data_IF_023099450373
#
_entry.id   IF_023099450373
#
_cell.length_a   1.000
_cell.length_b   1.000
_cell.length_c   1.000
_cell.angle_alpha   90.00
_cell.angle_beta   90.00
_cell.angle_gamma   90.00
#
_symmetry.space_group_name_H-M   'P 1'
#
loop_
_entity.id
_entity.type
_entity.pdbx_description
1 polymer ?
#
# COMPACT_ATOMS: atom_id res chain seq x y z
N UNK A 1 5.01 -3.14 13.23
CA UNK A 1 4.27 -2.88 11.80
C UNK A 1 4.62 -1.58 11.75
N UNK A 2 4.96 -1.36 10.43
CA UNK A 2 5.13 0.42 10.46
C UNK A 2 4.17 0.61 9.96
N UNK A 3 3.72 2.43 9.88
CA UNK A 3 2.19 2.97 8.87
C UNK A 3 3.28 4.16 8.93
N UNK A 4 2.33 5.25 7.81
CA UNK A 4 2.63 6.42 7.72
C UNK A 4 1.39 7.13 7.41
N UNK A 5 1.19 8.18 8.20
CA UNK A 5 -0.03 8.92 8.43
C UNK A 5 0.33 10.00 7.94
N UNK A 6 -0.45 10.96 6.75
CA UNK A 6 -0.85 12.37 6.32
C UNK A 6 -1.43 13.43 7.38
N UNK A 7 -2.59 12.93 7.95
CA UNK A 7 -3.85 13.77 8.86
C UNK A 7 -3.29 13.82 10.12
N UNK A 8 -2.29 14.76 10.63
CA UNK A 8 -2.04 15.10 11.80
C UNK A 8 -3.36 14.82 12.90
N UNK A 9 -4.36 15.19 12.70
CA UNK A 9 -5.13 15.38 13.67
C UNK A 9 -5.62 13.48 13.64
N UNK A 10 -5.23 12.81 13.15
CA UNK A 10 -5.59 11.51 13.12
C UNK A 10 -4.48 10.65 13.82
N UNK A 11 -3.20 11.02 13.35
CA UNK A 11 -2.00 10.41 14.00
C UNK A 11 -1.64 10.68 15.52
N UNK A 12 -1.96 11.83 15.98
CA UNK A 12 -2.25 12.33 17.31
C UNK A 12 -3.24 11.80 18.30
N UNK A 13 -4.17 11.12 17.39
CA UNK A 13 -5.81 10.52 18.33
C UNK A 13 -4.68 8.98 18.37
N UNK A 14 -4.33 8.48 17.36
CA UNK A 14 -4.02 6.73 17.52
C UNK A 14 -2.91 6.80 17.96
N UNK A 15 -1.66 7.08 18.05
CA UNK A 15 -0.15 7.41 18.25
C UNK A 15 0.04 6.28 19.34
N UNK A 16 -0.69 6.95 20.30
CA UNK A 16 -0.76 6.40 22.05
C UNK A 16 -1.53 5.36 22.20
N UNK A 17 -2.03 4.87 21.29
CA UNK A 17 -2.84 3.49 21.45
C UNK A 17 -2.55 2.10 20.49
N UNK A 18 -0.95 2.63 20.32
CA UNK A 18 -0.47 1.30 19.46
C UNK A 18 -0.06 0.11 20.10
N UNK A 19 0.08 -0.78 19.99
CA UNK A 19 0.90 -2.16 20.17
C UNK A 19 2.17 -1.97 20.58
N UNK A 20 3.17 -2.94 21.50
CA UNK A 20 4.46 -2.35 21.47
C UNK A 20 5.20 -2.92 19.95
N UNK A 21 4.71 -3.31 18.85
CA UNK A 21 5.26 -4.09 17.78
C UNK A 21 4.72 -3.41 16.76
N UNK A 22 4.45 -1.98 17.01
CA UNK A 22 3.89 -1.30 15.78
C UNK A 22 3.99 0.35 15.59
N UNK A 23 4.82 0.73 15.04
CA UNK A 23 4.92 2.28 14.96
C UNK A 23 3.85 2.70 13.50
N UNK A 24 3.56 4.85 14.21
CA UNK A 24 3.45 5.35 13.10
C UNK A 24 3.98 6.50 13.23
N UNK A 25 4.00 7.18 12.23
CA UNK A 25 4.87 7.89 11.44
C UNK A 25 3.99 9.18 10.89
N UNK A 26 3.96 10.26 11.03
CA UNK A 26 3.72 11.44 10.44
C UNK A 26 4.51 12.20 9.76
N UNK A 27 3.69 12.18 8.30
CA UNK A 27 4.53 12.93 7.23
C UNK A 27 3.76 13.69 6.30
N UNK A 28 3.90 14.74 5.50
CA UNK A 28 3.01 15.62 4.53
C UNK A 28 3.66 15.56 3.76
N UNK A 29 2.30 15.44 2.26
CA UNK A 29 2.94 15.61 0.98
C UNK A 29 4.04 14.87 0.64
N UNK A 30 5.12 14.91 -0.14
CA UNK A 30 5.55 14.10 -0.74
C UNK A 30 6.63 13.51 0.15
N UNK A 31 6.93 13.32 1.14
CA UNK A 31 7.68 12.75 2.53
C UNK A 31 6.78 11.68 2.86
N UNK A 32 5.54 11.63 2.52
CA UNK A 32 4.34 10.53 2.88
C UNK A 32 4.96 9.07 1.96
N UNK A 33 5.06 9.35 0.71
CA UNK A 33 5.07 8.12 -0.30
C UNK A 33 6.62 8.22 0.04
N UNK A 34 7.36 8.65 0.02
CA UNK A 34 9.00 7.97 0.03
C UNK A 34 9.49 8.27 1.44
N UNK A 35 8.95 8.01 2.69
CA UNK A 35 8.74 7.84 4.03
C UNK A 35 9.24 5.99 3.61
N UNK A 36 8.85 5.49 3.18
CA UNK A 36 9.24 4.29 2.98
C UNK A 36 10.83 4.05 2.48
N UNK A 37 11.49 4.97 2.12
CA UNK A 37 12.78 5.24 1.48
C UNK A 37 14.10 4.45 3.20
N UNK A 38 13.38 4.91 4.35
CA UNK A 38 13.98 4.85 4.97
C UNK A 38 14.11 3.75 6.24
N UNK A 39 13.60 2.29 5.32
CA UNK A 39 13.53 1.41 5.94
C UNK A 39 14.03 0.02 5.07
N UNK A 40 14.30 -0.52 5.72
CA UNK A 40 14.49 -2.10 4.66
C UNK A 40 13.26 -2.86 4.32
N UNK A 41 14.05 -3.81 3.39
CA UNK A 41 12.59 -4.23 2.70
C UNK A 41 11.36 -4.88 3.60
N UNK A 42 10.37 -5.39 3.34
CA UNK A 42 8.75 -6.03 3.44
C UNK A 42 8.31 -6.97 2.90
N UNK A 43 7.80 -7.98 3.53
CA UNK A 43 7.08 -8.81 3.29
C UNK A 43 5.68 -8.42 2.45
N UNK A 44 4.99 -7.26 3.37
CA UNK A 44 3.80 -6.67 3.02
C UNK A 44 4.18 -5.18 2.97
N UNK A 45 3.21 -4.75 1.78
CA UNK A 45 3.39 -3.16 2.02
C UNK A 45 1.59 -3.47 1.46
N UNK A 46 0.86 -2.44 2.16
CA UNK A 46 -0.11 -2.20 1.78
C UNK A 46 -0.23 -0.58 1.75
N UNK A 47 -1.36 -0.45 0.22
CA UNK A 47 -1.34 0.63 -0.34
C UNK A 47 -2.28 1.24 0.12
N UNK A 48 -2.98 2.20 1.36
CA UNK A 48 -4.78 2.66 1.08
C UNK A 48 -4.07 4.15 2.17
N UNK A 49 -3.61 4.88 1.69
CA UNK A 49 -3.30 6.55 1.72
C UNK A 49 -3.63 7.58 0.35
N UNK A 50 -2.83 8.84 0.92
CA UNK A 50 -2.41 9.45 -0.37
C UNK A 50 -1.44 9.09 -1.17
N UNK A 51 -1.45 9.88 -2.58
CA UNK A 51 -0.32 9.91 -3.06
C UNK A 51 0.49 8.65 -3.44
N UNK A 52 -1.10 7.30 -4.00
CA UNK A 52 -0.66 6.19 -4.36
C UNK A 52 0.13 5.85 -5.59
N UNK A 53 0.32 6.10 -6.82
CA UNK A 53 0.60 5.76 -8.06
C UNK A 53 2.51 6.49 -7.02
N UNK A 54 2.53 7.14 -6.39
CA UNK A 54 4.40 7.50 -6.12
C UNK A 54 4.21 6.24 -4.74
N UNK A 55 3.19 5.62 -3.91
CA UNK A 55 3.79 4.93 -2.98
C UNK A 55 3.90 3.71 -3.76
N UNK A 56 3.32 3.50 -4.50
CA UNK A 56 4.22 1.80 -5.09
C UNK A 56 5.24 2.34 -5.93
N UNK A 57 5.47 3.26 -6.99
CA UNK A 57 6.57 3.32 -7.06
C UNK A 57 7.81 3.03 -6.29
N UNK A 58 7.77 3.80 -4.99
CA UNK A 58 8.96 3.98 -4.06
C UNK A 58 8.56 2.18 -3.26
N UNK A 59 7.68 1.46 -3.07
CA UNK A 59 7.70 0.16 -3.06
C UNK A 59 8.25 -1.09 -3.17
N UNK A 60 8.39 -0.92 -4.67
CA UNK A 60 9.12 -1.63 -5.35
C UNK A 60 10.63 -2.24 -5.07
N UNK A 61 11.25 -1.17 -4.65
CA UNK A 61 12.61 -1.30 -4.00
C UNK A 61 12.65 -1.89 -3.15
N UNK A 62 11.73 -1.74 -1.91
CA UNK A 62 11.76 -2.10 -0.77
C UNK A 62 10.41 -3.29 -0.63
N UNK A 63 10.42 -3.89 -1.18
CA UNK A 63 9.33 -5.25 -1.61
C UNK A 63 10.45 -6.27 -1.55
N UNK A 64 10.24 -7.43 -0.30
CA UNK A 64 10.79 -8.26 -0.54
C UNK A 64 11.10 -9.29 -1.71
N UNK A 65 11.77 -10.29 -1.62
CA UNK A 65 11.93 -11.25 -2.99
C UNK A 65 10.97 -11.76 -2.38
N UNK A 66 9.81 -12.43 -1.89
CA UNK A 66 8.60 -12.80 -1.20
C UNK A 66 7.45 -12.07 -0.92
N UNK A 67 7.55 -10.90 -1.41
CA UNK A 67 6.71 -9.99 -0.85
C UNK A 67 5.58 -9.60 -1.87
N UNK A 68 4.79 -9.13 -0.95
CA UNK A 68 3.29 -8.42 -2.00
C UNK A 68 2.93 -7.54 -1.30
N UNK A 69 2.27 -6.76 -2.62
CA UNK A 69 1.70 -5.47 -2.65
C UNK A 69 -0.07 -5.68 -2.63
N UNK A 70 -0.57 -5.01 -1.38
CA UNK A 70 -2.03 -4.98 -1.34
C UNK A 70 -2.54 -3.36 -1.52
N UNK A 71 -3.16 -3.13 -2.84
CA UNK A 71 -3.47 -1.93 -2.83
C UNK A 71 -5.15 -1.89 -3.32
N UNK A 72 -5.41 -0.99 -2.41
CA UNK A 72 -7.09 -0.63 -2.42
C UNK A 72 -7.56 0.40 -2.95
N UNK A 73 -8.89 1.03 -3.08
CA UNK A 73 -9.73 1.30 -4.02
C UNK A 73 -8.92 1.44 -5.58
N UNK A 74 -8.12 -0.22 -5.95
CA UNK A 74 -8.20 -0.05 -7.42
C UNK A 74 -9.10 -0.29 -8.78
N UNK A 75 -10.19 0.01 -8.17
CA UNK A 75 -11.20 0.66 -9.48
C UNK A 75 -10.91 2.40 -9.88
N UNK A 76 -10.09 3.03 -9.48
CA UNK A 76 -10.16 4.00 -10.01
C UNK A 76 -9.24 4.51 -10.97
N UNK A 77 -9.35 4.81 -12.10
CA UNK A 77 -8.72 4.85 -13.37
C UNK A 77 -7.52 6.36 -12.99
N UNK A 78 -7.19 6.78 -11.94
CA UNK A 78 -5.83 7.73 -11.91
C UNK A 78 -4.71 6.81 -11.54
N UNK A 79 -4.88 5.26 -11.12
CA UNK A 79 -3.88 4.15 -10.70
C UNK A 79 -3.87 3.38 -11.84
N UNK A 80 -3.72 3.42 -12.77
CA UNK A 80 -3.25 2.80 -14.46
C UNK A 80 -1.72 3.00 -14.38
N UNK A 81 -1.63 3.97 -14.02
CA UNK A 81 0.27 4.36 -13.89
C UNK A 81 1.02 3.13 -13.08
N UNK A 82 -0.01 2.77 -12.28
CA UNK A 82 0.50 2.17 -11.00
C UNK A 82 0.52 0.95 -11.72
N UNK A 83 -0.09 0.14 -12.18
CA UNK A 83 -0.25 -0.94 -13.08
C UNK A 83 0.72 -1.52 -13.95
N UNK A 84 0.79 -0.31 -14.78
CA UNK A 84 2.02 -0.47 -16.18
C UNK A 84 2.75 -0.41 -15.00
N UNK A 85 3.40 -0.02 -14.57
CA UNK A 85 4.74 -0.35 -13.05
C UNK A 85 4.66 -1.44 -12.64
N UNK A 86 3.77 -2.30 -11.90
CA UNK A 86 3.55 -3.05 -11.35
C UNK A 86 3.76 -4.66 -12.64
N UNK A 87 3.19 -4.61 -13.82
CA UNK A 87 3.04 -5.31 -15.11
C UNK A 87 4.61 -5.51 -15.41
N UNK A 88 5.44 -3.97 -15.88
CA UNK A 88 6.52 -4.13 -16.01
C UNK A 88 7.34 -4.91 -15.44
N UNK A 89 7.90 -4.46 -14.09
CA UNK A 89 8.38 -4.98 -12.87
C UNK A 89 7.58 -6.89 -12.84
N UNK A 90 6.82 -7.58 -13.39
CA UNK A 90 6.50 -8.76 -13.74
C UNK A 90 5.51 -8.99 -12.27
N UNK A 91 4.69 -8.22 -11.96
CA UNK A 91 4.14 -8.66 -10.95
C UNK A 91 2.73 -9.50 -11.70
N UNK A 92 2.25 -10.33 -11.08
CA UNK A 92 0.73 -10.68 -11.52
C UNK A 92 -0.29 -10.23 -10.40
N UNK A 93 -1.23 -9.84 -10.90
CA UNK A 93 -2.56 -9.49 -9.90
C UNK A 93 -3.30 -10.73 -9.47
N UNK A 94 -4.23 -10.70 -8.50
CA UNK A 94 -5.25 -10.75 -8.00
C UNK A 94 -6.11 -9.71 -7.21
N UNK A 95 -7.25 -9.44 -8.06
CA UNK A 95 -8.38 -8.49 -7.86
C UNK A 95 -9.84 -9.16 -6.70
N UNK A 96 -9.79 -8.46 -5.87
CA UNK A 96 -11.35 -8.81 -5.46
C UNK A 96 -12.41 -7.67 -5.22
N UNK A 97 -13.59 -7.79 -6.03
CA UNK A 97 -14.45 -7.01 -6.58
C UNK A 97 -15.70 -7.15 -5.93
N UNK A 98 -16.50 -6.10 -5.47
CA UNK A 98 -17.80 -5.75 -5.03
C UNK A 98 -18.55 -4.59 -4.41
N UNK A 99 -19.67 -4.60 -4.06
CA UNK A 99 -20.30 -3.21 -4.10
C UNK A 99 -19.82 -2.77 -2.28
N UNK A 100 -19.55 -1.74 -2.12
CA UNK A 100 -19.10 -1.18 -1.20
C UNK A 100 -19.49 -1.22 0.09
N UNK A 101 -19.87 -1.03 1.31
CA UNK A 101 -20.68 -0.60 2.14
C UNK A 101 -20.92 0.21 2.39
N UNK A 102 -22.67 0.62 1.97
CA UNK A 102 -23.17 1.51 2.25
C UNK A 102 -23.01 2.77 0.70
N UNK A 103 -22.57 2.00 -0.31
CA UNK A 103 -21.96 2.91 -0.98
C UNK A 103 -22.59 1.65 -2.58
N UNK A 104 -23.42 2.71 -3.56
CA UNK A 104 -23.14 2.25 -4.83
C UNK A 104 -22.55 1.90 -5.77
N UNK A 105 -21.14 1.97 -5.49
CA UNK A 105 -19.76 1.73 -6.61
C UNK A 105 -19.55 0.93 -6.29
N UNK A 106 -19.12 0.35 -7.09
CA UNK A 106 -17.85 -1.03 -7.05
C UNK A 106 -16.78 -0.55 -6.14
N UNK A 107 -16.37 -1.37 -5.69
CA UNK A 107 -14.56 -1.17 -4.90
C UNK A 107 -14.21 -1.99 -5.30
N UNK A 108 -12.93 -2.07 -5.44
CA UNK A 108 -11.67 -3.24 -5.72
C UNK A 108 -10.31 -2.77 -4.91
N UNK A 109 -10.04 -4.04 -4.21
CA UNK A 109 -8.64 -4.45 -3.70
C UNK A 109 -7.82 -5.36 -4.65
N UNK A 110 -6.63 -4.88 -4.94
CA UNK A 110 -5.70 -5.88 -5.82
C UNK A 110 -4.81 -6.25 -5.11
N UNK A 111 -4.01 -7.77 -4.93
CA UNK A 111 -2.91 -7.97 -4.06
C UNK A 111 -1.89 -8.07 -5.35
N UNK A 112 -1.27 -7.77 -5.39
CA UNK A 112 -0.01 -7.61 -6.61
C UNK A 112 1.20 -8.74 -5.94
N UNK A 113 1.90 -9.61 -6.71
CA UNK A 113 2.68 -10.65 -6.03
C UNK A 113 3.34 -11.50 -7.63
N UNK A 114 4.16 -11.92 -6.85
CA UNK A 114 5.22 -12.85 -7.50
C UNK A 114 5.57 -14.40 -7.49
N UNK A 115 5.67 -15.62 -8.02
CA UNK A 115 5.73 -16.67 -7.91
C UNK A 115 6.50 -16.94 -6.44
N UNK A 116 6.16 -17.72 -5.45
CA UNK A 116 7.51 -17.97 -4.33
C UNK A 116 6.70 -16.83 -3.08
N UNK A 117 5.93 -16.13 -2.99
CA UNK A 117 5.64 -14.79 -2.28
C UNK A 117 4.89 -15.48 -0.79
N UNK A 118 4.89 -14.61 0.54
CA UNK A 118 4.79 -14.88 1.85
C UNK A 118 3.21 -15.31 1.97
N UNK A 119 2.37 -15.27 0.45
CA UNK A 119 0.61 -15.19 0.77
C UNK A 119 1.05 -17.15 0.22
N UNK A 120 1.82 -17.31 -0.39
CA UNK A 120 2.01 -19.28 -0.91
C UNK A 120 1.07 -18.79 -2.09
N UNK A 121 0.51 -18.06 -2.94
CA UNK A 121 -0.53 -17.85 -3.95
C UNK A 121 0.59 -17.71 -5.57
#
# INVERSE_FOLDING_TARGET
MISVEDDRKWYERIKNQLPSNSQIIYRSSEEFASEITNHGSFDIIVVDGSERVQCIKNSIEHLSDKGVIVFDDTYRDEYEPAFELLEEEGFSKIFFQGMGPVSPALQRTTVFYRPGNCFNI
#
